data_IF_739115029218
#
_entry.id   IF_739115029218
#
_cell.length_a   1.000
_cell.length_b   1.000
_cell.length_c   1.000
_cell.angle_alpha   90.00
_cell.angle_beta   90.00
_cell.angle_gamma   90.00
#
_symmetry.space_group_name_H-M   'P 1'
#
loop_
_entity.id
_entity.type
_entity.pdbx_description
1 polymer ?
#
# COMPACT_ATOMS: atom_id res chain seq x y z
N UNK A 1 -47.19 87.16 33.17
CA UNK A 1 -46.75 87.74 31.95
C UNK A 1 -45.27 87.29 31.89
N UNK A 2 -45.22 86.04 30.53
CA UNK A 2 -44.84 86.82 29.15
C UNK A 2 -43.13 86.65 29.47
N UNK A 3 -42.36 86.09 28.85
CA UNK A 3 -41.23 85.60 28.68
C UNK A 3 -40.35 84.85 27.96
N UNK A 4 -41.04 84.42 26.93
CA UNK A 4 -39.97 84.22 25.73
C UNK A 4 -38.79 83.09 25.75
N UNK A 5 -39.18 82.13 25.45
CA UNK A 5 -38.50 81.31 24.28
C UNK A 5 -37.48 81.92 23.51
N UNK A 6 -36.45 80.78 24.44
CA UNK A 6 -35.46 80.72 23.52
C UNK A 6 -34.31 79.80 24.40
N UNK A 7 -34.69 78.69 25.23
CA UNK A 7 -34.04 77.35 25.51
C UNK A 7 -34.68 76.33 25.26
N UNK A 8 -35.11 76.11 24.00
CA UNK A 8 -35.90 74.52 24.12
C UNK A 8 -35.11 74.20 22.08
N UNK A 9 -34.80 74.88 21.82
CA UNK A 9 -33.73 74.97 20.17
C UNK A 9 -32.21 74.60 19.92
N UNK A 10 -31.83 75.03 21.45
CA UNK A 10 -30.80 74.47 21.51
C UNK A 10 -30.19 72.78 22.15
N UNK A 11 -31.42 72.40 23.05
CA UNK A 11 -31.22 70.83 23.31
C UNK A 11 -31.38 69.63 22.90
N UNK A 12 -31.99 70.24 21.06
CA UNK A 12 -32.86 69.19 20.18
C UNK A 12 -31.87 69.26 18.95
N UNK A 13 -30.77 70.17 18.96
CA UNK A 13 -29.71 70.20 18.17
C UNK A 13 -28.31 69.83 18.38
N UNK A 14 -28.07 69.72 19.51
CA UNK A 14 -26.86 68.90 20.69
C UNK A 14 -27.19 67.07 20.71
N UNK A 15 -28.32 66.77 20.56
CA UNK A 15 -28.69 65.07 20.54
C UNK A 15 -28.98 64.30 18.88
N UNK A 16 -28.62 65.49 18.11
CA UNK A 16 -28.96 65.01 16.93
C UNK A 16 -27.56 65.21 16.09
N UNK A 17 -26.40 65.62 16.66
CA UNK A 17 -24.85 65.59 16.25
C UNK A 17 -24.25 64.86 17.22
N UNK A 18 -24.42 63.93 18.41
CA UNK A 18 -24.21 63.23 18.08
C UNK A 18 -24.19 61.63 18.09
N UNK A 19 -25.39 61.47 17.16
CA UNK A 19 -25.59 59.94 16.19
C UNK A 19 -25.18 60.07 14.63
N UNK A 20 -24.60 61.19 14.40
CA UNK A 20 -23.68 61.21 12.73
C UNK A 20 -22.11 61.40 13.20
N UNK A 21 -21.59 60.50 14.06
CA UNK A 21 -20.15 60.80 14.51
C UNK A 21 -19.70 59.75 15.13
N UNK A 22 -20.39 58.50 14.42
CA UNK A 22 -19.45 57.41 14.11
C UNK A 22 -18.60 57.86 12.39
N UNK A 23 -17.32 58.26 13.02
CA UNK A 23 -16.41 58.11 12.20
C UNK A 23 -16.39 57.03 12.27
N UNK A 24 -16.80 56.15 11.29
CA UNK A 24 -16.36 54.95 10.50
C UNK A 24 -14.52 55.14 10.77
N UNK A 25 -13.52 55.36 11.26
CA UNK A 25 -12.17 54.33 10.90
C UNK A 25 -12.69 52.99 10.47
N UNK A 26 -12.75 53.80 8.74
CA UNK A 26 -13.04 51.69 7.97
C UNK A 26 -11.31 51.69 8.80
N UNK A 27 -12.16 50.39 9.23
CA UNK A 27 -11.17 49.86 9.89
C UNK A 27 -10.77 49.56 8.59
N UNK A 28 -9.66 49.15 8.04
CA UNK A 28 -9.03 49.27 6.12
C UNK A 28 -9.42 47.70 6.32
N UNK A 29 -10.62 48.01 4.92
CA UNK A 29 -11.30 46.80 4.71
C UNK A 29 -9.84 46.36 4.45
N UNK A 30 -9.84 44.77 4.91
CA UNK A 30 -8.66 43.75 4.56
C UNK A 30 -8.11 43.92 3.99
N UNK A 31 -6.53 44.70 4.32
CA UNK A 31 -5.28 45.08 4.07
C UNK A 31 -4.99 43.25 4.00
N UNK A 32 -5.10 42.30 3.18
CA UNK A 32 -5.20 41.02 2.84
C UNK A 32 -3.76 41.21 3.11
N UNK A 33 -2.77 40.48 3.79
CA UNK A 33 -1.19 40.56 3.74
C UNK A 33 -0.97 40.24 2.32
N UNK A 34 0.64 41.14 2.44
CA UNK A 34 0.09 41.06 0.75
C UNK A 34 1.57 40.18 0.89
N UNK A 35 2.05 39.27 -0.31
CA UNK A 35 2.96 38.32 -0.99
C UNK A 35 4.34 39.21 -1.29
N UNK A 36 5.54 38.77 -0.86
CA UNK A 36 6.72 39.43 -0.77
C UNK A 36 6.64 39.77 -2.66
N UNK A 37 7.10 40.69 -3.23
CA UNK A 37 7.09 40.40 -4.66
C UNK A 37 8.10 39.33 -5.38
N UNK A 38 9.55 39.16 -4.60
CA UNK A 38 10.67 38.20 -5.01
C UNK A 38 9.73 36.61 -4.68
N UNK A 39 9.24 36.54 -3.71
CA UNK A 39 8.27 35.19 -3.59
C UNK A 39 7.26 35.04 -4.80
N UNK A 40 6.70 35.73 -5.55
CA UNK A 40 6.08 35.80 -6.46
C UNK A 40 6.70 35.29 -7.50
N UNK A 41 7.64 35.82 -8.03
CA UNK A 41 8.28 35.66 -8.83
C UNK A 41 8.95 34.49 -8.74
N UNK A 42 9.75 33.95 -7.53
CA UNK A 42 10.25 32.57 -7.35
C UNK A 42 8.80 31.62 -8.13
N UNK A 43 8.05 31.76 -6.79
CA UNK A 43 6.89 30.92 -7.63
C UNK A 43 6.66 30.87 -9.53
N UNK A 44 6.70 31.73 -9.94
CA UNK A 44 6.20 31.74 -11.63
C UNK A 44 6.96 31.27 -11.68
N UNK A 45 8.58 31.60 -11.35
CA UNK A 45 9.70 30.98 -12.68
C UNK A 45 9.54 29.24 -12.09
N UNK A 46 9.29 29.17 -10.83
CA UNK A 46 9.53 27.96 -10.54
C UNK A 46 8.14 26.83 -11.23
N UNK A 47 6.95 27.03 -11.24
CA UNK A 47 5.70 26.65 -11.88
C UNK A 47 5.82 26.93 -13.53
N UNK A 48 6.84 27.88 -14.18
CA UNK A 48 6.95 27.87 -15.15
C UNK A 48 7.82 27.23 -16.05
N UNK A 49 8.70 26.30 -15.29
CA UNK A 49 9.58 25.63 -15.21
C UNK A 49 9.67 23.73 -15.58
N UNK A 50 7.84 23.49 -15.14
CA UNK A 50 7.14 22.39 -14.72
C UNK A 50 6.24 22.84 -16.07
N UNK A 51 5.67 23.68 -15.86
CA UNK A 51 4.49 24.01 -16.94
C UNK A 51 5.07 24.42 -18.29
N UNK A 52 5.95 25.12 -18.90
CA UNK A 52 6.49 25.11 -20.34
C UNK A 52 6.18 26.46 -20.34
N UNK A 53 6.32 27.03 -21.20
CA UNK A 53 6.16 28.50 -21.99
C UNK A 53 4.50 29.16 -22.21
N UNK A 54 3.68 28.23 -22.42
CA UNK A 54 2.46 28.24 -22.44
C UNK A 54 1.43 28.90 -21.64
N UNK A 55 2.16 28.57 -20.28
CA UNK A 55 1.97 29.42 -18.91
C UNK A 55 2.04 30.90 -19.01
N UNK A 56 1.07 31.92 -18.86
CA UNK A 56 1.40 32.84 -18.94
C UNK A 56 0.99 33.91 -17.62
N UNK A 57 1.19 32.97 -16.53
CA UNK A 57 0.49 33.15 -15.31
C UNK A 57 0.47 34.15 -14.25
N UNK A 58 2.04 35.61 -14.62
CA UNK A 58 1.74 36.88 -13.99
C UNK A 58 0.57 37.29 -14.42
N UNK A 59 -0.16 37.18 -15.25
CA UNK A 59 -0.96 38.23 -15.82
C UNK A 59 -2.96 37.59 -15.10
N UNK A 60 -2.48 36.40 -15.14
CA UNK A 60 -3.42 35.63 -14.87
C UNK A 60 -4.25 35.04 -13.14
N UNK A 61 -3.24 35.64 -12.40
CA UNK A 61 -3.13 34.89 -11.22
C UNK A 61 -2.11 36.26 -9.75
N UNK A 62 -2.36 37.85 -10.48
CA UNK A 62 -1.74 38.57 -9.78
C UNK A 62 -1.36 38.27 -7.84
N UNK A 63 -2.86 37.84 -7.48
CA UNK A 63 -2.33 37.57 -6.03
C UNK A 63 -2.75 35.62 -5.77
N UNK A 64 -1.20 35.25 -6.02
CA UNK A 64 -1.35 33.67 -5.94
C UNK A 64 -1.77 33.16 -4.39
N UNK A 65 -1.91 33.42 -3.52
CA UNK A 65 -1.90 33.18 -2.17
C UNK A 65 -3.28 34.34 -1.53
N UNK A 66 -3.41 35.03 -2.15
CA UNK A 66 -4.93 35.95 -2.21
C UNK A 66 -6.53 35.21 -2.94
N UNK A 67 -6.80 35.95 -3.52
CA UNK A 67 -8.04 36.38 -4.34
C UNK A 67 -8.04 35.11 -5.52
N UNK A 68 -6.66 35.22 -6.21
CA UNK A 68 -6.59 34.40 -7.20
C UNK A 68 -5.86 32.72 -7.29
N UNK A 69 -6.28 32.46 -6.30
CA UNK A 69 -5.35 30.89 -6.04
C UNK A 69 -4.84 30.38 -7.27
N UNK A 70 -3.96 29.82 -7.38
CA UNK A 70 -3.03 28.48 -8.30
C UNK A 70 -3.43 27.02 -7.98
N UNK A 71 -4.14 26.22 -8.31
CA UNK A 71 -4.39 25.01 -7.95
C UNK A 71 -2.99 24.38 -7.89
N UNK A 72 -2.98 23.24 -6.93
CA UNK A 72 -2.09 23.13 -6.49
C UNK A 72 -0.55 23.89 -5.90
N UNK A 73 -1.16 25.31 -5.52
CA UNK A 73 -0.32 26.70 -4.37
C UNK A 73 -0.99 26.83 -3.56
N UNK A 74 -0.45 26.63 -2.42
CA UNK A 74 -1.03 26.83 -1.00
C UNK A 74 0.08 27.44 -0.08
N UNK A 75 -0.31 28.55 0.57
CA UNK A 75 0.59 29.71 1.27
C UNK A 75 -0.24 30.15 3.01
N UNK A 76 0.82 29.77 3.70
CA UNK A 76 0.78 30.30 4.96
C UNK A 76 1.30 32.01 5.33
N UNK A 77 0.70 32.80 6.23
CA UNK A 77 1.24 33.17 7.05
C UNK A 77 2.32 33.48 7.59
N UNK A 78 3.35 33.97 7.17
CA UNK A 78 4.82 34.15 8.26
C UNK A 78 5.14 36.11 8.30
N UNK A 79 4.93 36.32 9.33
CA UNK A 79 5.70 37.89 9.73
C UNK A 79 4.63 39.01 9.29
N UNK A 80 3.46 38.50 8.76
CA UNK A 80 2.61 39.46 8.14
C UNK A 80 2.66 39.42 6.47
N UNK A 81 2.96 38.68 6.11
CA UNK A 81 3.21 38.17 4.56
C UNK A 81 3.21 36.92 4.44
N UNK A 82 2.31 36.40 3.05
CA UNK A 82 1.75 35.24 2.48
C UNK A 82 3.11 34.90 1.72
N UNK A 83 3.62 33.88 2.36
CA UNK A 83 4.35 32.31 1.88
C UNK A 83 4.24 31.23 1.14
N UNK A 84 5.11 30.74 -0.57
CA UNK A 84 4.13 29.06 -0.35
C UNK A 84 4.74 28.38 0.74
N UNK A 85 3.48 27.38 1.26
CA UNK A 85 4.02 26.75 1.68
C UNK A 85 4.08 24.85 1.21
N UNK A 86 3.01 25.22 0.21
CA UNK A 86 2.51 23.88 -0.46
C UNK A 86 2.97 23.87 -2.06
N UNK A 87 3.73 23.15 -2.80
CA UNK A 87 3.59 23.11 -4.60
C UNK A 87 3.13 21.84 -5.00
N UNK A 88 2.44 21.77 -5.67
CA UNK A 88 1.77 20.64 -5.99
C UNK A 88 1.72 20.62 -7.61
N UNK A 89 2.61 20.22 -8.03
CA UNK A 89 2.75 19.86 -10.06
C UNK A 89 2.50 18.65 -10.47
N UNK A 90 1.57 19.07 -11.70
CA UNK A 90 1.23 17.55 -12.24
C UNK A 90 -0.28 17.47 -12.23
N UNK A 91 -0.93 16.87 -12.88
CA UNK A 91 -2.66 16.47 -13.18
C UNK A 91 -2.84 15.69 -11.82
N UNK A 92 -2.77 16.26 -10.85
CA UNK A 92 -3.52 15.91 -9.03
C UNK A 92 -4.73 16.67 -8.86
N UNK A 93 -5.29 17.29 -9.47
CA UNK A 93 -7.01 17.73 -9.83
C UNK A 93 -7.34 17.97 -10.86
N UNK A 94 -8.24 17.89 -11.08
CA UNK A 94 -8.96 18.19 -12.55
C UNK A 94 -8.89 19.46 -13.40
N UNK A 95 -8.44 20.45 -12.37
CA UNK A 95 -7.95 21.52 -13.28
C UNK A 95 -5.96 22.23 -12.76
N UNK A 96 -5.25 21.12 -12.63
CA UNK A 96 -4.58 21.38 -11.99
C UNK A 96 -3.33 21.48 -13.29
N UNK A 97 -2.39 22.93 -13.20
CA UNK A 97 -1.64 22.33 -14.36
C UNK A 97 -0.64 21.42 -14.78
N UNK A 98 -0.83 21.16 -16.05
CA UNK A 98 -0.18 20.09 -17.19
C UNK A 98 0.97 20.47 -17.17
N UNK A 99 2.06 19.35 -16.76
CA UNK A 99 3.57 18.92 -17.22
C UNK A 99 4.08 19.67 -18.81
N UNK A 100 4.79 20.21 -18.53
CA UNK A 100 5.59 20.12 -20.30
C UNK A 100 6.36 18.92 -20.46
N UNK A 101 5.99 18.93 -22.04
CA UNK A 101 6.64 17.72 -22.60
C UNK A 101 8.32 17.19 -21.79
N UNK A 102 9.27 18.23 -21.99
CA UNK A 102 10.37 18.18 -21.93
C UNK A 102 10.65 19.47 -20.54
N UNK A 103 10.19 18.97 -19.14
CA UNK A 103 10.21 19.28 -18.11
C UNK A 103 11.74 18.99 -17.42
N UNK A 104 12.30 20.35 -16.73
CA UNK A 104 13.75 20.38 -16.03
C UNK A 104 13.12 20.56 -14.85
N UNK A 105 14.37 20.26 -13.41
CA UNK A 105 14.10 20.70 -11.96
C UNK A 105 14.57 22.51 -12.31
N UNK A 106 13.49 23.52 -12.56
CA UNK A 106 14.10 24.97 -12.32
C UNK A 106 14.58 25.39 -11.09
N UNK A 107 15.74 25.62 -10.82
CA UNK A 107 16.64 26.16 -9.72
C UNK A 107 15.53 26.78 -8.88
N UNK A 108 14.53 28.04 -9.05
CA UNK A 108 14.26 28.79 -8.70
C UNK A 108 12.96 28.07 -7.82
N UNK A 109 13.18 26.67 -7.85
CA UNK A 109 12.01 25.81 -6.50
C UNK A 109 12.91 25.97 -5.02
N UNK A 110 14.22 25.99 -5.25
CA UNK A 110 14.93 26.24 -3.66
C UNK A 110 15.32 27.37 -3.23
N UNK A 111 14.04 28.44 -4.30
CA UNK A 111 14.29 30.02 -3.45
C UNK A 111 12.85 30.11 -2.73
N UNK A 112 11.68 29.33 -2.57
CA UNK A 112 11.28 29.45 -2.02
C UNK A 112 11.34 28.87 -0.44
N UNK A 113 11.77 29.17 0.11
CA UNK A 113 12.23 28.80 1.47
C UNK A 113 11.48 28.37 2.52
N UNK A 114 10.18 28.88 2.27
CA UNK A 114 8.92 28.04 3.83
C UNK A 114 8.24 27.32 2.91
N UNK A 115 8.79 26.45 1.94
CA UNK A 115 7.83 25.56 1.54
C UNK A 115 7.76 24.54 2.33
N UNK A 116 6.84 24.02 2.64
CA UNK A 116 6.84 23.03 3.86
C UNK A 116 6.48 21.03 2.67
N UNK A 117 5.34 21.26 2.01
CA UNK A 117 4.97 20.00 1.03
C UNK A 117 5.65 20.78 -0.55
N UNK A 118 6.10 19.58 -0.69
CA UNK A 118 6.39 19.23 -2.43
C UNK A 118 6.20 18.19 -3.41
N UNK A 119 4.92 17.96 -4.22
CA UNK A 119 4.56 17.02 -5.14
C UNK A 119 4.87 17.32 -6.78
N UNK A 120 5.33 16.07 -7.39
CA UNK A 120 5.52 16.12 -8.70
C UNK A 120 4.70 14.49 -8.95
N UNK A 121 3.47 14.61 -9.84
CA UNK A 121 2.75 13.74 -9.84
C UNK A 121 2.58 13.62 -11.70
N UNK A 122 3.12 12.09 -12.45
CA UNK A 122 3.19 12.30 -13.74
C UNK A 122 3.55 13.43 -14.83
N UNK A 123 4.72 14.01 -14.08
CA UNK A 123 5.52 15.10 -15.00
C UNK A 123 6.26 14.88 -15.73
N UNK A 124 7.16 13.83 -15.58
CA UNK A 124 8.63 13.38 -15.93
C UNK A 124 8.38 11.75 -16.73
N UNK A 125 7.47 11.83 -18.30
CA UNK A 125 6.91 11.08 -18.70
C UNK A 125 7.80 10.34 -19.54
N UNK A 126 8.50 10.73 -20.37
CA UNK A 126 8.98 10.37 -21.01
C UNK A 126 10.87 9.87 -20.94
N UNK A 127 10.55 8.19 -20.49
CA UNK A 127 11.84 7.56 -20.30
C UNK A 127 12.78 7.22 -21.57
N UNK A 128 12.76 7.57 -22.44
CA UNK A 128 13.79 7.15 -23.73
C UNK A 128 14.14 8.69 -24.47
N UNK A 129 13.07 9.28 -24.22
CA UNK A 129 13.81 10.89 -25.58
C UNK A 129 13.77 12.10 -24.17
N UNK A 130 13.76 12.33 -22.89
CA UNK A 130 14.29 13.26 -22.14
C UNK A 130 13.89 12.75 -20.37
N UNK A 131 15.19 11.74 -20.88
CA UNK A 131 15.54 11.24 -19.33
C UNK A 131 15.70 11.94 -18.21
N UNK A 132 15.32 12.20 -16.52
CA UNK A 132 15.79 13.48 -15.88
C UNK A 132 16.00 13.00 -14.12
N UNK A 133 17.08 13.22 -13.65
CA UNK A 133 17.51 12.65 -12.83
C UNK A 133 17.26 13.95 -11.36
N UNK A 134 16.69 13.33 -10.26
CA UNK A 134 16.51 14.34 -9.20
C UNK A 134 17.82 15.34 -9.03
N UNK A 135 17.81 16.56 -8.67
CA UNK A 135 18.91 17.49 -8.08
C UNK A 135 19.64 16.97 -7.09
N UNK A 136 20.91 17.12 -7.56
CA UNK A 136 21.66 16.51 -6.20
C UNK A 136 22.26 17.54 -5.16
N UNK A 137 22.14 18.72 -5.41
CA UNK A 137 22.37 20.13 -4.56
C UNK A 137 21.06 20.76 -4.31
N UNK A 138 21.01 22.02 -3.75
CA UNK A 138 20.33 22.93 -3.46
C UNK A 138 19.03 22.20 -2.21
N UNK A 139 18.82 21.15 -2.02
CA UNK A 139 17.86 20.76 -1.12
C UNK A 139 18.38 21.21 0.47
N UNK A 140 19.56 21.51 0.68
CA UNK A 140 19.95 22.25 1.86
C UNK A 140 19.29 23.47 2.28
N UNK A 141 18.94 24.39 0.99
CA UNK A 141 17.85 25.95 1.34
C UNK A 141 16.04 24.88 1.78
N UNK A 142 15.97 23.96 1.50
CA UNK A 142 14.88 23.04 2.26
C UNK A 142 14.80 22.16 3.54
N UNK A 143 16.22 22.13 4.15
CA UNK A 143 16.76 21.27 5.41
C UNK A 143 15.89 21.84 6.41
N UNK A 144 15.41 23.19 6.78
CA UNK A 144 14.37 22.74 8.08
C UNK A 144 13.19 23.61 8.36
N UNK A 145 12.35 23.45 6.33
CA UNK A 145 11.18 23.83 6.24
C UNK A 145 10.32 22.48 5.34
N UNK A 146 11.14 21.95 4.53
CA UNK A 146 10.10 20.60 3.87
C UNK A 146 9.85 19.55 4.55
N UNK A 147 8.61 19.20 4.82
CA UNK A 147 7.81 18.09 5.33
C UNK A 147 7.29 16.93 5.04
N UNK A 148 7.03 17.34 3.56
CA UNK A 148 6.89 16.41 2.91
C UNK A 148 7.43 16.53 1.36
N UNK A 149 8.01 15.54 0.64
CA UNK A 149 8.99 15.32 -0.75
C UNK A 149 8.02 14.24 -0.84
N UNK A 150 7.28 14.49 -2.49
CA UNK A 150 7.07 13.96 -2.98
C UNK A 150 7.05 13.17 -4.57
N UNK A 151 7.67 12.35 -5.42
CA UNK A 151 7.13 12.11 -6.60
C UNK A 151 6.46 10.57 -7.37
N UNK A 152 5.59 10.94 -7.45
CA UNK A 152 4.33 9.54 -7.69
C UNK A 152 4.26 9.70 -9.46
N UNK A 153 4.10 8.22 -9.68
CA UNK A 153 4.42 8.10 -10.97
C UNK A 153 5.09 8.89 -12.45
N UNK A 154 6.06 8.80 -11.85
CA UNK A 154 7.15 10.22 -12.86
C UNK A 154 8.20 8.75 -13.51
N UNK A 155 7.65 8.21 -14.86
CA UNK A 155 8.31 7.10 -15.59
C UNK A 155 9.87 7.60 -15.71
N UNK A 156 9.79 8.50 -16.06
CA UNK A 156 11.40 9.79 -16.75
C UNK A 156 12.20 9.89 -15.67
N UNK A 157 11.46 10.04 -14.86
CA UNK A 157 12.25 10.33 -13.23
C UNK A 157 13.62 9.06 -13.09
N UNK A 158 14.85 9.24 -14.05
CA UNK A 158 16.20 8.37 -13.24
C UNK A 158 17.11 9.17 -12.78
N UNK A 159 17.96 8.41 -12.64
CA UNK A 159 19.18 8.13 -11.22
C UNK A 159 18.77 7.90 -10.14
N UNK A 160 19.59 8.39 -9.29
CA UNK A 160 20.09 7.90 -8.34
C UNK A 160 18.86 8.76 -7.00
N UNK A 161 18.81 8.04 -6.07
CA UNK A 161 17.97 8.92 -5.42
C UNK A 161 19.66 9.95 -4.16
N UNK A 162 19.37 11.22 -4.02
CA UNK A 162 19.99 11.89 -3.79
C UNK A 162 20.58 11.84 -2.15
N UNK A 163 21.52 11.60 -2.02
CA UNK A 163 22.51 12.16 -0.13
C UNK A 163 22.12 12.73 0.64
N UNK A 164 21.56 13.83 -0.54
CA UNK A 164 21.30 15.43 0.05
C UNK A 164 19.86 15.43 0.88
N UNK A 165 19.42 14.69 0.52
CA UNK A 165 17.84 14.44 1.21
C UNK A 165 18.01 14.08 2.72
N UNK A 166 19.06 13.15 3.00
CA UNK A 166 19.56 13.39 4.57
C UNK A 166 19.37 14.22 5.40
N UNK A 167 19.83 15.72 4.51
CA UNK A 167 19.73 17.28 5.63
C UNK A 167 18.32 17.61 5.74
N UNK A 168 17.59 16.83 5.35
CA UNK A 168 16.06 17.71 5.47
C UNK A 168 15.58 17.14 6.68
N UNK A 169 15.90 17.78 7.83
CA UNK A 169 15.90 17.26 8.98
C UNK A 169 14.16 17.89 9.43
N UNK A 170 13.37 18.19 8.87
CA UNK A 170 11.84 18.39 9.21
C UNK A 170 11.31 17.70 8.25
N UNK A 171 11.72 16.50 7.49
CA UNK A 171 10.77 15.62 6.90
C UNK A 171 10.63 14.53 7.53
N UNK A 172 9.06 14.19 7.17
CA UNK A 172 8.05 13.54 7.93
C UNK A 172 7.50 12.76 6.76
N UNK A 173 7.34 13.12 5.43
CA UNK A 173 6.68 12.28 4.50
C UNK A 173 8.07 11.73 3.29
N UNK A 174 8.82 10.99 3.10
CA UNK A 174 9.26 10.81 1.84
C UNK A 174 8.37 9.86 0.43
N UNK A 175 7.78 9.98 -0.73
CA UNK A 175 7.09 9.31 -1.69
C UNK A 175 7.77 9.27 -2.43
N UNK A 176 8.53 8.70 -3.48
CA UNK A 176 9.17 7.91 -4.39
C UNK A 176 8.16 7.04 -5.08
N UNK A 177 7.06 6.95 -5.43
CA UNK A 177 6.49 5.66 -5.97
C UNK A 177 6.68 6.01 -7.37
N UNK A 178 6.68 4.39 -8.23
CA UNK A 178 6.54 4.64 -9.97
C UNK A 178 7.40 5.70 -10.47
N UNK A 179 8.30 5.40 -9.73
CA UNK A 179 9.34 6.40 -11.17
C UNK A 179 10.38 5.66 -11.70
N UNK A 180 11.32 6.10 -12.38
CA UNK A 180 12.53 5.17 -12.94
C UNK A 180 13.90 4.76 -11.84
N UNK A 181 13.65 5.46 -11.11
CA UNK A 181 14.79 5.51 -9.72
C UNK A 181 15.35 3.74 -9.60
N UNK A 182 17.15 4.61 -9.59
CA UNK A 182 17.62 3.32 -9.60
C UNK A 182 18.77 3.14 -8.50
N UNK A 183 20.21 2.73 -8.89
CA UNK A 183 21.48 2.84 -8.11
C UNK A 183 20.76 2.11 -6.30
N UNK A 184 21.38 2.65 -5.14
CA UNK A 184 21.44 2.12 -3.84
C UNK A 184 20.72 2.78 -2.97
N UNK A 185 19.61 2.53 -1.95
CA UNK A 185 19.24 3.30 -1.24
C UNK A 185 21.01 4.12 -0.57
N UNK A 186 20.27 5.66 -0.15
CA UNK A 186 21.20 6.14 0.89
C UNK A 186 21.59 5.86 1.78
N UNK A 187 22.69 5.50 2.50
CA UNK A 187 23.12 5.54 4.12
C UNK A 187 22.05 7.01 5.01
N UNK A 188 22.69 7.77 4.10
CA UNK A 188 22.36 9.27 4.72
C UNK A 188 21.16 9.72 4.71
N UNK A 189 20.11 8.47 4.11
CA UNK A 189 18.63 9.06 4.86
C UNK A 189 17.98 8.31 6.17
N UNK A 190 19.29 7.31 6.50
CA UNK A 190 19.00 7.20 8.17
C UNK A 190 18.48 8.20 9.07
N UNK A 191 19.35 9.67 8.35
CA UNK A 191 19.51 10.86 9.65
C UNK A 191 18.10 11.13 9.51
N UNK A 192 16.87 11.03 8.83
CA UNK A 192 15.77 11.59 8.99
C UNK A 192 14.72 11.09 10.07
N UNK A 193 15.36 11.62 11.30
CA UNK A 193 14.42 10.97 12.19
C UNK A 193 13.22 11.18 12.86
N UNK A 194 12.61 12.12 11.88
CA UNK A 194 11.55 12.99 12.18
C UNK A 194 10.80 12.34 11.24
N UNK A 195 11.12 11.26 10.25
CA UNK A 195 9.88 10.27 9.31
C UNK A 195 9.57 9.34 9.58
N UNK A 196 7.41 9.65 9.19
CA UNK A 196 6.88 8.70 9.50
C UNK A 196 6.24 7.89 8.82
N UNK A 197 6.39 8.60 7.00
CA UNK A 197 6.23 7.70 6.29
C UNK A 197 7.49 7.76 5.35
N UNK A 198 7.70 6.53 4.64
CA UNK A 198 8.40 6.21 3.52
C UNK A 198 7.94 5.12 2.87
N UNK A 199 7.85 5.25 1.35
CA UNK A 199 7.41 4.60 0.68
C UNK A 199 7.51 4.91 -0.71
N UNK A 200 8.93 4.31 -1.25
CA UNK A 200 9.92 4.25 -2.35
C UNK A 200 9.57 3.20 -3.29
N UNK A 201 8.17 2.65 -3.27
CA UNK A 201 8.02 1.43 -4.10
C UNK A 201 7.83 1.46 -5.52
N UNK A 202 7.99 0.63 -6.57
CA UNK A 202 7.73 0.48 -7.84
C UNK A 202 9.03 0.94 -8.24
N UNK A 203 9.91 1.20 -8.23
CA UNK A 203 10.97 1.92 -9.04
C UNK A 203 12.24 0.39 -9.51
N UNK A 204 13.95 0.51 -9.80
CA UNK A 204 14.77 -0.19 -10.12
C UNK A 204 15.52 0.07 -8.53
N UNK A 205 15.37 0.14 -7.67
CA UNK A 205 16.49 0.45 -7.16
C UNK A 205 17.30 -1.34 -6.22
N UNK A 206 18.90 -0.90 -5.79
CA UNK A 206 19.10 -2.32 -5.62
C UNK A 206 19.98 -2.26 -4.96
N UNK A 207 20.93 -3.03 -4.77
CA UNK A 207 21.52 -3.06 -3.29
C UNK A 207 21.26 -3.58 -1.95
N UNK A 208 21.70 -3.14 -0.80
CA UNK A 208 21.06 -3.70 0.61
C UNK A 208 19.99 -2.82 1.42
N UNK A 209 18.77 -3.15 1.84
CA UNK A 209 18.65 -2.36 2.76
C UNK A 209 19.33 -1.66 3.96
N UNK A 210 19.94 -0.17 3.97
CA UNK A 210 21.19 0.04 5.05
C UNK A 210 20.60 -0.13 6.32
N UNK A 211 21.55 -0.20 7.00
CA UNK A 211 21.45 -0.49 8.87
C UNK A 211 21.30 0.69 9.18
N UNK A 212 21.30 1.75 8.80
CA UNK A 212 20.66 2.74 9.22
C UNK A 212 19.66 3.60 9.21
N UNK A 213 18.94 2.88 8.30
CA UNK A 213 17.24 2.99 8.64
C UNK A 213 16.98 2.15 10.05
N UNK A 214 17.52 1.63 10.65
CA UNK A 214 17.20 1.48 12.41
C UNK A 214 16.86 3.06 13.00
N UNK A 215 17.36 4.24 11.94
CA UNK A 215 17.52 5.27 13.04
C UNK A 215 15.84 5.76 12.93
N UNK A 216 14.74 5.36 12.10
CA UNK A 216 13.64 6.11 11.86
C UNK A 216 12.47 5.56 13.44
N UNK A 217 13.26 6.82 14.30
CA UNK A 217 11.92 5.78 15.30
C UNK A 217 10.85 6.31 15.30
N UNK A 218 10.80 7.19 14.51
CA UNK A 218 9.13 7.85 14.72
C UNK A 218 8.19 6.84 12.86
N UNK A 219 8.55 5.95 12.03
CA UNK A 219 8.57 5.40 11.50
C UNK A 219 7.15 5.09 11.30
N UNK A 220 6.15 5.05 10.39
CA UNK A 220 4.91 4.58 11.22
C UNK A 220 4.84 3.26 10.11
N UNK A 221 5.18 4.03 8.46
CA UNK A 221 4.45 3.27 7.43
C UNK A 221 6.07 3.30 6.15
N UNK A 222 6.77 2.14 6.22
CA UNK A 222 7.92 1.54 5.44
C UNK A 222 7.34 0.63 4.38
N UNK A 223 7.07 1.29 2.75
CA UNK A 223 7.35 0.72 1.97
C UNK A 223 8.16 0.62 0.49
N UNK A 224 8.87 -0.31 0.66
CA UNK A 224 10.05 -0.30 -0.54
C UNK A 224 9.70 -1.66 -1.53
N UNK A 225 8.50 -2.33 -1.64
CA UNK A 225 7.82 -3.19 -2.22
C UNK A 225 8.40 -2.45 -3.68
N UNK A 226 8.43 -3.59 -4.45
CA UNK A 226 8.38 -4.08 -6.38
C UNK A 226 9.76 -3.06 -6.75
N UNK A 227 11.06 -3.39 -5.97
CA UNK A 227 12.42 -3.22 -6.23
C UNK A 227 13.08 -4.12 -6.61
N UNK A 228 14.41 -3.84 -6.76
CA UNK A 228 15.45 -5.12 -6.86
C UNK A 228 16.34 -5.22 -5.71
N UNK A 229 15.86 -4.50 -4.42
CA UNK A 229 16.43 -4.43 -2.76
C UNK A 229 17.21 -6.22 -3.04
N UNK A 230 18.28 -6.79 -2.30
CA UNK A 230 18.44 -7.94 -2.28
C UNK A 230 19.53 -7.94 -1.04
N UNK A 231 19.89 -9.10 -0.70
CA UNK A 231 20.67 -9.83 0.24
C UNK A 231 19.93 -9.68 1.53
N UNK A 232 20.63 -10.05 2.91
CA UNK A 232 19.77 -10.17 4.48
C UNK A 232 18.99 -8.75 4.89
N UNK A 233 17.49 -9.32 4.83
CA UNK A 233 16.99 -8.38 6.34
C UNK A 233 17.96 -8.22 7.74
N UNK A 234 18.26 -6.75 7.77
CA UNK A 234 19.55 -6.57 8.94
C UNK A 234 18.56 -6.27 9.94
N UNK A 235 19.26 -7.24 11.35
CA UNK A 235 18.38 -7.66 12.33
C UNK A 235 18.31 -6.00 13.22
N UNK A 236 19.55 -5.40 13.03
CA UNK A 236 19.33 -3.89 13.90
C UNK A 236 18.17 -3.18 13.45
N UNK A 237 17.99 -2.74 12.30
CA UNK A 237 16.71 -2.19 11.65
C UNK A 237 15.95 -2.51 12.87
N UNK A 238 15.19 -3.26 12.56
CA UNK A 238 14.07 -4.01 13.37
C UNK A 238 14.33 -3.73 15.09
N UNK A 239 15.37 -3.33 15.59
CA UNK A 239 15.01 -2.72 17.03
C UNK A 239 15.12 -1.15 17.30
N UNK A 240 15.69 -0.62 16.11
CA UNK A 240 14.77 0.97 16.31
C UNK A 240 13.34 1.48 15.35
N UNK A 241 13.52 0.26 14.88
CA UNK A 241 11.74 0.91 14.07
C UNK A 241 10.72 0.88 15.20
N UNK A 242 10.44 1.15 16.15
CA UNK A 242 9.30 1.11 17.25
C UNK A 242 8.07 1.20 17.39
N UNK A 243 7.74 2.45 16.64
CA UNK A 243 6.72 2.92 15.95
C UNK A 243 5.98 1.90 14.89
N UNK A 244 6.70 1.40 14.30
CA UNK A 244 6.39 1.06 12.86
C UNK A 244 4.45 -0.15 13.10
N UNK A 245 3.68 0.76 11.67
CA UNK A 245 2.52 -0.11 11.66
C UNK A 245 2.66 -0.72 10.73
N UNK A 246 3.41 -0.40 9.93
CA UNK A 246 3.38 -0.85 8.30
C UNK A 246 4.95 -1.49 7.51
N UNK A 247 4.87 -2.49 7.65
CA UNK A 247 6.04 -2.56 6.68
C UNK A 247 5.87 -3.92 5.34
N UNK A 248 5.98 -3.15 4.44
CA UNK A 248 5.64 -3.92 3.16
C UNK A 248 7.32 -4.08 1.93
N UNK A 249 7.95 -4.80 1.89
CA UNK A 249 9.48 -5.87 1.60
C UNK A 249 8.97 -6.50 0.33
N UNK A 250 7.61 -6.46 -0.07
CA UNK A 250 7.38 -7.41 -1.29
C UNK A 250 7.68 -7.37 -2.64
N UNK A 251 8.00 -8.34 -3.19
CA UNK A 251 8.49 -8.07 -4.79
C UNK A 251 9.70 -7.47 -4.94
N UNK A 252 10.31 -8.29 -3.81
CA UNK A 252 12.34 -7.57 -4.27
C UNK A 252 13.10 -9.13 -4.22
N UNK A 253 14.62 -9.04 -3.99
CA UNK A 253 15.45 -9.84 -3.96
C UNK A 253 15.88 -10.54 -3.19
N UNK A 254 15.42 -10.00 -1.85
CA UNK A 254 15.87 -10.90 -0.84
C UNK A 254 15.77 -11.91 0.23
N UNK A 255 17.40 -12.06 0.71
CA UNK A 255 17.57 -13.46 0.65
C UNK A 255 17.28 -13.82 2.21
N UNK A 256 17.69 -15.44 2.46
CA UNK A 256 17.94 -16.03 4.03
C UNK A 256 16.99 -15.85 4.73
N UNK A 257 17.18 -15.99 6.10
CA UNK A 257 16.65 -16.06 7.52
C UNK A 257 15.52 -14.86 7.42
N UNK A 258 13.86 -15.16 8.08
CA UNK A 258 13.62 -13.97 8.58
C UNK A 258 13.90 -13.89 9.82
N UNK A 259 15.08 -12.78 10.54
CA UNK A 259 15.79 -12.69 11.80
C UNK A 259 14.42 -12.35 12.54
N UNK A 260 15.02 -13.23 14.21
CA UNK A 260 14.37 -12.96 15.43
C UNK A 260 13.67 -11.58 15.63
N UNK A 261 14.75 -10.30 15.47
CA UNK A 261 14.30 -9.68 15.94
C UNK A 261 13.74 -8.29 15.19
N UNK A 262 12.61 -9.11 14.01
CA UNK A 262 11.43 -8.79 13.75
C UNK A 262 10.22 -8.98 14.79
N UNK A 263 10.49 -9.50 15.66
CA UNK A 263 9.36 -9.87 16.78
C UNK A 263 9.55 -8.51 17.99
N UNK A 264 10.61 -7.62 17.75
CA UNK A 264 10.90 -6.13 18.33
C UNK A 264 9.58 -4.91 17.90
N UNK A 265 8.92 -5.26 16.33
CA UNK A 265 8.00 -4.36 16.06
C UNK A 265 6.57 -4.83 16.60
N UNK A 266 6.56 -4.23 17.96
CA UNK A 266 5.44 -4.68 19.01
C UNK A 266 4.21 -3.89 18.46
N UNK A 267 4.18 -2.77 17.36
CA UNK A 267 2.76 -2.38 17.19
C UNK A 267 2.56 -2.83 15.43
N UNK A 268 3.31 -3.61 14.96
CA UNK A 268 3.56 -3.96 13.53
C UNK A 268 2.13 -4.49 13.24
N UNK A 269 1.11 -4.11 12.44
CA UNK A 269 -0.32 -4.57 12.13
C UNK A 269 -0.10 -5.38 10.52
N UNK A 270 0.66 -4.67 9.38
CA UNK A 270 0.82 -5.62 8.51
C UNK A 270 2.53 -5.84 7.90
N UNK A 271 2.74 -7.07 7.61
CA UNK A 271 4.24 -7.71 7.34
C UNK A 271 3.96 -8.19 6.23
N UNK A 272 4.60 -7.68 4.64
CA UNK A 272 4.30 -8.19 3.56
C UNK A 272 5.59 -8.35 3.47
N UNK A 273 6.67 -9.59 3.08
CA UNK A 273 7.57 -10.09 2.50
C UNK A 273 7.26 -10.84 1.17
N UNK A 274 6.05 -10.82 0.89
CA UNK A 274 5.95 -11.77 -0.17
C UNK A 274 6.54 -11.69 -1.69
N UNK A 275 6.95 -12.79 -2.42
CA UNK A 275 7.92 -12.73 -3.86
C UNK A 275 9.06 -12.28 -3.50
N UNK A 276 9.73 -12.93 -2.92
CA UNK A 276 11.30 -12.70 -2.26
C UNK A 276 11.91 -13.92 -2.30
N UNK A 277 13.37 -14.14 -2.11
CA UNK A 277 14.11 -15.26 -1.73
C UNK A 277 14.51 -15.76 -0.63
N UNK A 278 13.80 -15.60 0.68
CA UNK A 278 13.50 -15.69 1.81
C UNK A 278 13.28 -16.90 2.57
N UNK A 279 14.20 -17.94 3.35
CA UNK A 279 14.67 -19.33 3.10
C UNK A 279 14.69 -19.29 4.78
N UNK A 280 14.92 -20.77 5.46
CA UNK A 280 15.46 -20.65 7.20
C UNK A 280 14.55 -21.05 8.13
N UNK A 281 13.47 -21.28 7.17
CA UNK A 281 12.06 -21.49 8.17
C UNK A 281 11.42 -20.72 8.79
N UNK A 282 10.25 -20.87 9.23
CA UNK A 282 8.94 -20.28 10.23
C UNK A 282 9.99 -19.75 11.74
N UNK A 283 10.26 -18.52 12.11
CA UNK A 283 10.51 -18.47 13.23
C UNK A 283 9.88 -18.37 14.42
N UNK A 284 9.80 -18.94 15.71
CA UNK A 284 9.09 -18.36 16.69
C UNK A 284 8.92 -17.25 17.13
N UNK A 285 9.66 -16.51 17.02
CA UNK A 285 9.49 -14.92 17.22
C UNK A 285 8.41 -14.42 16.72
N UNK A 286 7.98 -14.94 16.00
CA UNK A 286 6.71 -14.08 15.03
C UNK A 286 5.33 -14.20 15.42
N UNK A 287 5.42 -15.38 16.93
CA UNK A 287 4.16 -15.35 17.45
C UNK A 287 4.09 -14.69 18.88
N UNK A 288 5.05 -13.73 18.86
CA UNK A 288 5.37 -12.48 19.61
C UNK A 288 4.45 -10.92 19.12
N UNK A 289 4.35 -11.20 18.08
CA UNK A 289 3.55 -10.10 17.09
C UNK A 289 2.33 -10.10 17.17
N UNK A 290 1.75 -9.55 18.54
CA UNK A 290 0.10 -10.08 18.74
C UNK A 290 -0.93 -8.40 18.58
N UNK A 291 -0.06 -7.84 17.58
CA UNK A 291 -0.55 -6.85 17.34
C UNK A 291 -1.05 -7.07 15.75
N UNK A 292 -0.54 -8.02 14.94
CA UNK A 292 -0.52 -8.04 13.52
C UNK A 292 -1.53 -8.41 13.02
N UNK A 293 -1.91 -8.08 12.26
CA UNK A 293 -3.50 -7.93 11.49
C UNK A 293 -3.58 -9.13 9.85
N UNK A 294 -2.18 -8.54 9.26
CA UNK A 294 -1.83 -8.86 7.99
C UNK A 294 -0.67 -9.89 7.84
N UNK A 295 -0.20 -10.95 7.63
CA UNK A 295 1.07 -11.83 7.55
C UNK A 295 0.95 -12.20 6.33
N UNK A 296 2.01 -11.59 5.28
CA UNK A 296 2.34 -12.19 3.84
C UNK A 296 3.62 -12.67 3.46
N UNK A 297 3.66 -13.96 3.60
CA UNK A 297 4.94 -14.64 3.05
C UNK A 297 5.10 -15.39 1.99
N UNK A 298 4.01 -15.25 1.09
CA UNK A 298 3.76 -16.24 0.12
C UNK A 298 5.17 -16.17 -1.15
N UNK A 299 4.87 -17.22 -1.77
CA UNK A 299 6.11 -16.87 -2.83
C UNK A 299 7.54 -17.03 -2.34
N UNK A 300 7.91 -17.34 -1.19
CA UNK A 300 9.52 -17.71 -0.77
C UNK A 300 9.48 -19.19 -0.03
N UNK A 301 10.73 -19.32 -0.67
CA UNK A 301 11.32 -20.61 -0.38
C UNK A 301 11.64 -21.02 1.38
N UNK A 302 10.85 -20.60 2.17
CA UNK A 302 10.79 -20.54 3.73
C UNK A 302 11.03 -22.10 4.14
N UNK A 303 10.14 -23.08 3.51
CA UNK A 303 10.08 -24.44 4.60
C UNK A 303 10.02 -24.03 5.76
N UNK A 304 9.65 -25.43 6.37
CA UNK A 304 9.57 -25.53 8.02
C UNK A 304 7.94 -26.43 7.82
N UNK A 305 7.75 -26.42 9.54
CA UNK A 305 6.58 -26.71 9.69
C UNK A 305 5.80 -25.57 10.58
N UNK A 306 4.12 -25.39 10.49
CA UNK A 306 3.45 -24.96 10.96
C UNK A 306 3.12 -24.71 12.72
N UNK A 307 3.56 -25.94 12.67
CA UNK A 307 3.05 -26.59 14.12
C UNK A 307 4.44 -25.86 15.19
N UNK A 308 5.38 -24.83 14.27
CA UNK A 308 6.42 -24.20 15.29
C UNK A 308 6.04 -23.22 15.91
N UNK A 309 4.68 -22.97 15.39
CA UNK A 309 4.05 -21.31 15.93
C UNK A 309 2.82 -21.88 17.16
N UNK A 310 2.43 -21.24 17.94
CA UNK A 310 0.77 -21.09 18.60
C UNK A 310 0.44 -19.88 17.49
N UNK A 311 -0.23 -20.37 17.05
CA UNK A 311 -1.08 -19.38 16.43
C UNK A 311 -2.54 -18.73 17.15
N UNK A 312 -2.26 -19.37 18.32
CA UNK A 312 -3.13 -18.84 19.14
C UNK A 312 -2.89 -17.59 19.59
N UNK A 313 -1.75 -16.81 19.53
CA UNK A 313 -1.02 -15.47 20.17
C UNK A 313 -1.58 -14.78 19.31
N UNK A 314 -1.84 -14.66 17.75
CA UNK A 314 -1.75 -14.14 16.49
C UNK A 314 -3.28 -13.80 16.08
N UNK A 315 -4.35 -13.15 17.52
CA UNK A 315 -5.28 -13.10 17.48
C UNK A 315 -5.97 -12.11 16.67
N UNK A 316 -5.44 -11.20 16.29
CA UNK A 316 -5.75 -10.08 15.68
C UNK A 316 -5.51 -10.09 13.91
N UNK A 317 -4.98 -11.05 13.71
CA UNK A 317 -4.75 -11.61 11.96
C UNK A 317 -6.17 -11.85 11.58
N UNK A 318 -6.44 -11.05 10.67
CA UNK A 318 -7.23 -11.11 9.34
C UNK A 318 -7.25 -12.19 8.29
N UNK A 319 -5.29 -11.51 7.55
CA UNK A 319 -5.35 -12.18 6.59
C UNK A 319 -3.99 -12.65 6.89
N UNK A 320 -3.53 -13.96 6.51
CA UNK A 320 -2.63 -14.64 6.38
C UNK A 320 -2.24 -15.61 5.10
N UNK A 321 -1.34 -15.14 4.31
CA UNK A 321 -0.88 -16.21 3.37
C UNK A 321 0.10 -16.49 3.06
N UNK A 322 0.40 -17.67 3.27
CA UNK A 322 1.91 -18.84 3.21
C UNK A 322 1.74 -19.40 1.88
N UNK A 323 1.00 -18.92 0.85
CA UNK A 323 0.92 -19.89 -0.19
C UNK A 323 2.26 -19.83 -1.42
N UNK A 324 2.95 -20.76 -1.60
CA UNK A 324 4.22 -21.14 -2.08
C UNK A 324 5.45 -20.86 -1.54
N UNK A 325 5.15 -21.85 -0.16
CA UNK A 325 6.20 -21.51 0.73
C UNK A 325 7.38 -22.54 0.75
N UNK A 326 7.22 -23.96 0.12
CA UNK A 326 7.63 -25.43 0.21
C UNK A 326 6.91 -25.78 2.05
N UNK A 327 6.56 -25.10 2.40
CA UNK A 327 5.73 -25.53 3.95
C UNK A 327 5.60 -27.15 4.35
N UNK A 328 6.09 -28.04 5.09
CA UNK A 328 5.77 -29.27 4.92
C UNK A 328 5.28 -29.11 6.64
N UNK A 329 4.77 -30.70 6.92
CA UNK A 329 4.09 -30.40 8.18
C UNK A 329 2.44 -30.87 7.89
N UNK A 330 1.45 -31.10 8.80
CA UNK A 330 0.61 -30.45 8.88
C UNK A 330 -0.14 -29.30 8.80
N UNK A 331 -1.68 -28.93 8.79
CA UNK A 331 -2.39 -27.52 9.31
C UNK A 331 -2.50 -27.98 10.80
N UNK A 332 -2.14 -27.52 11.72
CA UNK A 332 -2.57 -26.97 13.26
C UNK A 332 -3.78 -26.67 13.39
N UNK A 333 -4.23 -27.49 14.58
CA UNK A 333 -5.80 -26.78 15.22
C UNK A 333 -5.99 -25.35 15.50
N UNK A 334 -4.61 -24.91 16.25
CA UNK A 334 -4.62 -23.49 16.67
C UNK A 334 -5.28 -22.64 15.71
N UNK A 335 -4.76 -23.35 14.22
CA UNK A 335 -5.20 -21.73 13.50
C UNK A 335 -6.73 -21.34 13.28
N UNK A 336 -7.70 -22.61 13.44
CA UNK A 336 -9.37 -22.59 14.15
C UNK A 336 -9.54 -21.57 15.06
N UNK A 337 -8.30 -21.21 15.94
CA UNK A 337 -8.40 -20.38 16.87
C UNK A 337 -8.64 -18.29 16.65
N UNK A 338 -8.03 -18.32 15.34
CA UNK A 338 -8.13 -16.26 14.44
C UNK A 338 -9.21 -16.64 14.31
N UNK A 339 -10.02 -15.90 15.19
CA UNK A 339 -11.67 -15.43 14.91
C UNK A 339 -12.02 -14.84 13.82
N UNK A 340 -11.00 -13.80 13.85
CA UNK A 340 -11.26 -12.99 12.85
C UNK A 340 -10.62 -13.15 11.39
N UNK A 341 -9.88 -13.94 10.83
CA UNK A 341 -9.34 -14.37 10.24
C UNK A 341 -10.45 -13.97 8.70
N UNK A 342 -10.18 -13.44 8.25
CA UNK A 342 -10.74 -13.55 6.48
C UNK A 342 -10.62 -14.43 5.59
N UNK A 343 -9.18 -14.77 5.21
CA UNK A 343 -8.03 -14.99 4.45
C UNK A 343 -7.24 -16.17 5.06
N UNK A 344 -7.19 -17.44 4.44
CA UNK A 344 -6.33 -18.47 4.56
C UNK A 344 -5.58 -19.00 3.32
N UNK A 345 -4.38 -17.94 3.42
CA UNK A 345 -4.02 -18.88 2.30
C UNK A 345 -2.60 -20.17 2.38
N UNK A 346 -2.90 -21.27 2.53
CA UNK A 346 -1.67 -22.24 1.95
C UNK A 346 -1.61 -22.87 1.24
N UNK A 347 -2.17 -22.75 -0.23
CA UNK A 347 -1.69 -23.27 -1.67
C UNK A 347 -0.63 -23.77 -1.65
N UNK A 348 -0.22 -24.62 -2.68
CA UNK A 348 0.86 -24.82 -3.51
C UNK A 348 2.29 -24.86 -2.64
N UNK A 349 2.13 -25.75 -1.59
CA UNK A 349 3.03 -25.98 -0.62
C UNK A 349 3.20 -27.61 -0.59
N UNK A 350 3.59 -28.16 0.03
CA UNK A 350 4.19 -29.58 0.54
C UNK A 350 3.41 -30.18 1.83
N UNK A 351 2.58 -29.57 2.35
CA UNK A 351 1.55 -29.61 3.66
C UNK A 351 1.02 -31.31 3.47
N UNK A 352 1.06 -32.01 4.70
CA UNK A 352 0.31 -33.18 4.47
C UNK A 352 -0.43 -33.94 5.96
N UNK A 353 -1.15 -34.51 5.87
CA UNK A 353 -1.88 -35.08 6.99
C UNK A 353 -3.32 -34.41 6.79
N UNK A 354 -4.09 -34.39 7.87
CA UNK A 354 -5.91 -34.00 7.16
C UNK A 354 -5.51 -32.52 7.94
N UNK A 355 -7.32 -32.20 6.83
CA UNK A 355 -7.38 -31.01 7.22
C UNK A 355 -8.39 -30.56 8.27
N UNK A 356 -8.29 -30.02 9.26
CA UNK A 356 -8.68 -29.76 10.75
C UNK A 356 -10.04 -29.68 10.33
N UNK A 357 -11.39 -30.38 10.64
CA UNK A 357 -12.52 -29.99 10.78
C UNK A 357 -12.84 -28.92 11.70
N UNK A 358 -11.93 -28.33 12.71
CA UNK A 358 -12.26 -26.71 13.28
C UNK A 358 -11.78 -25.68 12.75
N UNK A 359 -11.35 -25.92 11.18
CA UNK A 359 -11.38 -24.66 10.29
C UNK A 359 -12.84 -24.23 10.04
N UNK A 360 -13.73 -25.40 9.95
CA UNK A 360 -14.94 -24.81 10.16
C UNK A 360 -15.51 -23.65 10.58
N UNK A 361 -15.00 -23.67 12.22
CA UNK A 361 -15.15 -22.52 13.41
C UNK A 361 -15.07 -21.07 13.02
N UNK A 362 -14.19 -20.89 11.87
CA UNK A 362 -13.51 -19.32 11.55
C UNK A 362 -15.18 -18.37 11.34
N UNK A 363 -15.38 -18.03 12.07
CA UNK A 363 -16.34 -17.11 11.95
C UNK A 363 -16.44 -16.10 10.76
N UNK A 364 -15.15 -15.48 10.40
CA UNK A 364 -15.47 -14.56 9.49
C UNK A 364 -14.63 -14.46 8.41
N UNK A 365 -14.12 -15.80 8.17
CA UNK A 365 -13.33 -16.52 7.11
C UNK A 365 -14.32 -16.51 5.61
N UNK A 366 -13.39 -15.51 4.78
CA UNK A 366 -14.43 -15.31 3.58
C UNK A 366 -13.47 -15.99 2.49
N UNK A 367 -12.04 -16.60 2.76
CA UNK A 367 -11.45 -17.50 1.74
C UNK A 367 -10.97 -18.41 2.59
N UNK A 368 -10.48 -19.83 1.95
CA UNK A 368 -9.16 -20.86 2.13
C UNK A 368 -8.68 -21.77 1.34
N UNK A 369 -7.66 -21.58 1.12
CA UNK A 369 -7.35 -21.94 -0.05
C UNK A 369 -5.77 -22.84 0.33
N UNK A 370 -6.43 -24.55 0.19
CA UNK A 370 -5.48 -25.60 0.32
C UNK A 370 -4.93 -26.51 -0.90
N UNK A 371 -5.77 -25.84 -2.23
CA UNK A 371 -4.76 -26.62 -2.90
C UNK A 371 -3.53 -26.58 -3.69
N UNK A 372 -2.76 -27.88 -3.96
CA UNK A 372 -1.73 -27.94 -4.44
C UNK A 372 -0.66 -28.54 -3.67
N UNK A 373 -1.82 -29.57 -2.42
CA UNK A 373 -0.65 -29.56 -1.31
C UNK A 373 -0.57 -31.47 -1.17
N UNK A 374 -0.17 -31.93 -0.43
CA UNK A 374 -0.32 -33.08 -0.29
C UNK A 374 -0.88 -33.85 0.45
N UNK A 375 -2.22 -32.78 0.93
CA UNK A 375 -3.06 -33.39 2.42
C UNK A 375 -3.53 -34.46 1.94
N UNK A 376 -4.48 -35.65 2.69
CA UNK A 376 -4.97 -36.92 2.87
C UNK A 376 -6.53 -36.56 3.97
N UNK A 377 -6.60 -38.09 3.47
CA UNK A 377 -8.05 -37.91 3.95
C UNK A 377 -9.75 -37.80 3.96
N UNK A 378 -10.20 -37.29 4.50
CA UNK A 378 -11.98 -37.11 4.16
C UNK A 378 -11.65 -35.47 5.06
N UNK A 379 -12.54 -35.25 3.82
CA UNK A 379 -13.03 -33.33 4.37
C UNK A 379 -14.25 -33.52 5.37
N UNK A 380 -13.86 -33.08 6.28
CA UNK A 380 -15.44 -33.72 7.57
C UNK A 380 -15.87 -31.88 7.38
N UNK A 381 -16.31 -31.21 6.19
CA UNK A 381 -16.74 -30.35 6.62
C UNK A 381 -18.61 -30.32 6.65
N UNK A 382 -19.52 -29.57 6.87
CA UNK A 382 -21.07 -29.55 6.67
C UNK A 382 -21.34 -29.36 5.15
N UNK A 383 -21.86 -29.67 4.87
CA UNK A 383 -22.82 -29.36 3.58
C UNK A 383 -23.19 -27.59 3.34
N UNK A 384 -23.72 -27.11 4.64
CA UNK A 384 -23.71 -25.37 4.65
C UNK A 384 -22.28 -24.75 4.88
N UNK A 385 -21.12 -25.71 5.11
CA UNK A 385 -19.80 -24.69 5.13
C UNK A 385 -19.41 -24.77 3.56
N UNK A 386 -19.15 -25.71 2.98
CA UNK A 386 -19.61 -25.82 1.97
C UNK A 386 -20.48 -24.75 0.65
N UNK A 387 -21.27 -24.65 0.85
CA UNK A 387 -22.67 -24.04 0.09
C UNK A 387 -21.67 -22.46 0.57
N UNK A 388 -21.56 -21.88 1.92
CA UNK A 388 -21.41 -20.41 2.36
C UNK A 388 -20.25 -19.95 1.65
N UNK A 389 -18.65 -21.57 1.53
CA UNK A 389 -17.49 -21.26 0.77
C UNK A 389 -17.78 -20.74 -0.66
N UNK A 390 -18.03 -22.06 -1.26
CA UNK A 390 -18.45 -22.04 -2.54
C UNK A 390 -16.88 -22.10 -3.43
N UNK A 391 -16.66 -21.43 -4.04
CA UNK A 391 -15.05 -21.38 -5.18
C UNK A 391 -14.07 -20.45 -3.65
N UNK A 392 -14.63 -20.31 -3.10
CA UNK A 392 -13.63 -19.48 -1.98
C UNK A 392 -12.59 -20.35 -0.72
N UNK A 393 -13.75 -22.09 -0.82
CA UNK A 393 -13.12 -22.82 -0.32
C UNK A 393 -12.31 -23.72 -1.57
N UNK A 394 -10.96 -23.93 -1.40
CA UNK A 394 -10.24 -24.12 -2.31
C UNK A 394 -9.87 -25.59 -2.23
N UNK A 395 -9.72 -27.05 -2.57
CA UNK A 395 -8.80 -27.76 -1.70
C UNK A 395 -8.02 -28.99 -2.47
N UNK A 396 -8.50 -28.24 -3.93
CA UNK A 396 -8.18 -29.60 -5.25
C UNK A 396 -6.95 -29.90 -5.53
N UNK A 397 -6.16 -30.77 -6.38
CA UNK A 397 -4.69 -31.39 -6.89
C UNK A 397 -3.98 -31.69 -5.34
N UNK A 398 -4.86 -32.32 -4.48
CA UNK A 398 -4.56 -32.92 -3.20
C UNK A 398 -5.29 -34.12 -3.66
N UNK A 399 -4.16 -35.39 -4.00
CA UNK A 399 -4.47 -36.21 -4.64
C UNK A 399 -5.15 -37.75 -3.47
N UNK A 400 -4.88 -37.37 -2.38
CA UNK A 400 -5.30 -38.39 -1.29
C UNK A 400 -6.49 -37.87 -0.75
N UNK A 401 -6.69 -36.52 -0.76
CA UNK A 401 -8.14 -35.95 -0.55
C UNK A 401 -9.46 -35.97 -1.17
N UNK A 402 -10.51 -36.40 -0.25
CA UNK A 402 -11.56 -36.65 -0.69
C UNK A 402 -12.90 -36.10 0.09
N UNK A 403 -14.23 -35.84 -0.48
CA UNK A 403 -15.02 -35.91 0.32
C UNK A 403 -16.16 -36.77 0.66
N UNK A 404 -17.08 -36.95 1.61
CA UNK A 404 -17.77 -37.74 1.75
C UNK A 404 -19.11 -38.06 1.07
N UNK A 405 -18.96 -39.18 0.67
CA UNK A 405 -20.47 -39.65 -0.33
C UNK A 405 -21.67 -39.13 -0.23
N UNK A 406 -21.83 -39.54 0.91
CA UNK A 406 -23.03 -38.44 1.27
C UNK A 406 -23.40 -37.50 1.23
N UNK A 407 -23.03 -36.55 0.39
CA UNK A 407 -22.85 -34.97 0.22
C UNK A 407 -23.18 -35.13 -1.24
N UNK A 408 -23.04 -36.28 -2.08
CA UNK A 408 -23.60 -36.03 -3.36
C UNK A 408 -24.39 -35.56 -4.30
N UNK A 409 -25.21 -35.73 -3.48
CA UNK A 409 -26.82 -35.30 -3.57
C UNK A 409 -26.88 -33.76 -3.95
N UNK A 410 -26.23 -33.15 -3.20
CA UNK A 410 -26.10 -31.73 -2.59
C UNK A 410 -25.28 -31.36 -3.72
N UNK A 411 -25.94 -29.96 -3.91
CA UNK A 411 -25.23 -28.96 -5.20
C UNK A 411 -23.45 -28.36 -4.28
N UNK A 412 -23.69 -28.53 -3.06
CA UNK A 412 -22.65 -27.81 -2.17
C UNK A 412 -21.62 -28.85 -1.72
N UNK A 413 -20.66 -28.86 -3.04
CA UNK A 413 -19.43 -30.04 -2.96
C UNK A 413 -18.10 -29.11 -3.00
N UNK A 414 -17.21 -29.57 -2.58
CA UNK A 414 -15.85 -28.79 -2.51
C UNK A 414 -15.36 -29.27 -4.26
N UNK A 415 -15.24 -27.79 -4.78
CA UNK A 415 -14.55 -27.51 -5.79
C UNK A 415 -13.61 -28.21 -6.68
N UNK A 416 -13.65 -29.90 -6.76
CA UNK A 416 -12.65 -30.00 -7.77
C UNK A 416 -11.55 -30.97 -6.98
N UNK A 417 -12.44 -31.60 -6.01
CA UNK A 417 -12.27 -32.81 -5.19
C UNK A 417 -12.92 -33.85 -5.18
N UNK A 418 -12.70 -35.30 -5.39
CA UNK A 418 -13.05 -36.25 -6.01
C UNK A 418 -13.88 -36.66 -4.48
N UNK A 419 -15.43 -37.56 -4.65
CA UNK A 419 -15.71 -38.20 -3.50
C UNK A 419 -14.82 -39.49 -3.16
N UNK A 420 -14.63 -39.98 -1.71
CA UNK A 420 -13.94 -40.69 -0.85
C UNK A 420 -15.24 -42.30 -1.61
N UNK A 421 -13.83 -42.98 -2.35
CA UNK A 421 -14.12 -44.17 -3.01
C UNK A 421 -14.55 -44.85 -1.61
N UNK A 422 -15.57 -45.89 -1.50
CA UNK A 422 -15.97 -47.15 -0.47
C UNK A 422 -15.20 -48.33 -1.44
N UNK A 423 -14.74 -49.23 -0.47
CA UNK A 423 -14.37 -50.51 -0.13
C UNK A 423 -15.66 -51.71 -0.56
N UNK A 424 -16.26 -51.65 -1.68
CA UNK A 424 -17.03 -52.32 -1.67
C UNK A 424 -16.92 -53.80 -1.43
N UNK A 425 -17.23 -53.99 -0.15
CA UNK A 425 -17.02 -55.55 0.31
C UNK A 425 -18.34 -55.94 -0.05
N UNK A 426 -18.69 -56.68 -1.07
CA UNK A 426 -19.69 -57.79 -1.71
C UNK A 426 -19.46 -58.72 -0.79
N UNK A 427 -19.87 -59.46 0.44
CA UNK A 427 -20.03 -60.90 0.87
C UNK A 427 -21.17 -61.23 0.04
N UNK A 428 -21.48 -62.00 -0.85
CA UNK A 428 -21.78 -63.21 -1.65
C UNK A 428 -23.39 -63.03 -0.95
N UNK A 429 -24.00 -62.93 -2.20
CA UNK A 429 -25.50 -63.67 -2.41
C UNK A 429 -25.96 -63.95 -3.43
N UNK A 430 -25.80 -65.10 -3.96
CA UNK A 430 -26.50 -66.25 -4.83
C UNK A 430 -26.69 -65.41 -6.63
N UNK A 431 -26.08 -66.02 -7.71
CA UNK A 431 -26.73 -66.46 -8.42
C UNK A 431 -28.73 -66.14 -9.19
N UNK A 432 -28.50 -65.25 -10.19
CA UNK A 432 -29.59 -65.60 -11.68
C UNK A 432 -29.12 -64.34 -12.48
N UNK A 433 -29.07 -64.26 -13.63
CA UNK A 433 -29.01 -65.68 -14.99
C UNK A 433 -28.29 -64.85 -16.10
N UNK A 434 -27.38 -66.18 -16.91
CA UNK A 434 -27.04 -65.30 -18.00
C UNK A 434 -27.91 -64.70 -19.06
N UNK A 435 -27.86 -63.75 -19.74
CA UNK A 435 -28.43 -63.73 -21.18
C UNK A 435 -26.85 -62.86 -21.88
N UNK A 436 -26.55 -63.41 -23.07
CA UNK A 436 -25.83 -63.12 -24.10
C UNK A 436 -26.73 -62.18 -24.95
N UNK A 437 -26.34 -61.12 -24.95
CA UNK A 437 -26.91 -60.24 -26.70
C UNK A 437 -25.52 -59.46 -27.16
N UNK A 438 -25.12 -59.72 -28.20
CA UNK A 438 -24.43 -59.28 -29.30
C UNK A 438 -24.69 -58.37 -29.43
N UNK A 439 -23.36 -57.61 -29.33
CA UNK A 439 -22.80 -56.34 -30.56
C UNK A 439 -23.65 -55.84 -31.77
N UNK A 440 -23.97 -55.14 -32.23
CA UNK A 440 -22.58 -53.94 -32.76
C UNK A 440 -23.43 -52.81 -33.09
N UNK A 441 -22.25 -51.83 -33.01
CA UNK A 441 -21.81 -50.13 -33.67
C UNK A 441 -21.54 -49.25 -32.20
N UNK A 442 -20.03 -49.27 -32.07
CA UNK A 442 -19.13 -48.48 -32.54
C UNK A 442 -19.65 -47.38 -32.94
N UNK A 443 -19.32 -46.37 -32.69
CA UNK A 443 -18.37 -44.85 -32.60
C UNK A 443 -17.34 -44.53 -32.17
N UNK A 444 -16.04 -45.22 -32.72
CA UNK A 444 -14.83 -44.78 -32.55
C UNK A 444 -14.71 -43.53 -33.08
N UNK A 445 -14.32 -42.34 -32.16
CA UNK A 445 -13.49 -41.37 -32.56
C UNK A 445 -12.36 -40.94 -30.84
N UNK A 446 -11.18 -42.27 -31.73
CA UNK A 446 -10.13 -41.72 -30.38
C UNK A 446 -8.73 -40.13 -31.71
N UNK A 447 -8.48 -39.25 -30.19
CA UNK A 447 -7.49 -38.26 -30.54
C UNK A 447 -7.90 -37.47 -31.39
N UNK A 448 -7.51 -35.99 -30.66
CA UNK A 448 -6.47 -35.49 -30.49
C UNK A 448 -6.64 -34.58 -29.68
N UNK A 449 -5.20 -34.66 -28.88
CA UNK A 449 -4.25 -33.57 -28.71
C UNK A 449 -4.37 -31.79 -29.44
N UNK A 450 -4.85 -31.20 -29.25
CA UNK A 450 -4.55 -29.31 -30.23
C UNK A 450 -4.49 -28.98 -28.85
N UNK A 451 -2.77 -28.62 -29.16
CA UNK A 451 -2.58 -27.41 -28.96
C UNK A 451 -2.86 -25.88 -29.58
N UNK A 452 -3.95 -24.81 -28.92
CA UNK A 452 -4.42 -23.92 -29.30
C UNK A 452 -3.43 -23.23 -28.30
N UNK A 453 -1.87 -22.36 -28.78
CA UNK A 453 -2.06 -21.19 -28.68
C UNK A 453 -2.80 -20.37 -28.94
N UNK A 454 -3.53 -19.46 -27.60
CA UNK A 454 -4.11 -18.22 -28.01
C UNK A 454 -4.12 -17.51 -26.27
N UNK A 455 -3.55 -16.11 -26.38
CA UNK A 455 -3.37 -15.43 -25.80
C UNK A 455 -4.54 -14.68 -24.79
N UNK A 456 -4.29 -15.22 -23.12
CA UNK A 456 -5.45 -15.18 -21.89
C UNK A 456 -4.68 -15.14 -20.92
N UNK A 457 -3.97 -15.17 -20.93
CA UNK A 457 -2.98 -15.22 -19.27
C UNK A 457 -2.95 -14.54 -18.34
N UNK A 458 -3.04 -12.72 -19.07
CA UNK A 458 -2.93 -11.55 -18.65
C UNK A 458 -4.06 -10.74 -17.91
N UNK A 459 -4.87 -11.91 -17.12
CA UNK A 459 -6.48 -10.93 -16.84
C UNK A 459 -6.77 -11.69 -14.93
N UNK A 460 -5.90 -12.66 -15.07
CA UNK A 460 -6.76 -13.24 -13.51
C UNK A 460 -5.47 -12.74 -12.50
N UNK A 461 -4.70 -12.45 -12.38
CA UNK A 461 -3.39 -12.17 -11.32
C UNK A 461 -3.67 -10.33 -11.22
N UNK A 462 -4.38 -9.47 -12.05
CA UNK A 462 -4.64 -8.10 -11.18
C UNK A 462 -5.71 -8.48 -10.34
N UNK A 463 -6.54 -9.17 -9.81
CA UNK A 463 -7.66 -9.23 -8.95
C UNK A 463 -7.48 -9.89 -7.73
N UNK A 464 -6.11 -10.40 -7.17
CA UNK A 464 -5.28 -10.27 -5.85
C UNK A 464 -5.11 -9.21 -5.28
N UNK A 465 -4.27 -8.82 -6.21
CA UNK A 465 -3.47 -6.98 -5.87
C UNK A 465 -4.48 -5.99 -5.65
N UNK A 466 -5.78 -6.14 -6.32
CA UNK A 466 -6.41 -4.76 -6.11
C UNK A 466 -6.78 -4.76 -4.75
N UNK A 467 -7.41 -5.75 -4.13
CA UNK A 467 -8.19 -6.22 -2.30
C UNK A 467 -6.89 -5.08 -1.31
N UNK A 468 -5.77 -5.84 -1.66
CA UNK A 468 -4.57 -4.89 -0.75
C UNK A 468 -3.99 -3.62 -1.04
N UNK A 469 -4.26 -2.88 -2.42
CA UNK A 469 -4.17 -1.83 -2.58
C UNK A 469 -5.60 -0.80 -2.29
N UNK A 470 -6.02 -1.51 -2.42
CA UNK A 470 -7.66 -0.49 -1.81
C UNK A 470 -7.44 -0.23 -0.10
N UNK A 471 -6.91 -0.70 0.44
CA UNK A 471 -6.46 -0.85 1.78
C UNK A 471 -5.70 -0.07 2.23
N UNK A 472 -5.03 0.85 1.25
CA UNK A 472 -3.72 2.17 1.32
C UNK A 472 -4.16 3.22 0.62
N UNK A 473 -5.14 3.25 0.24
CA UNK A 473 -5.35 4.64 0.11
C UNK A 473 -6.53 5.53 0.57
N UNK A 474 -6.93 4.80 2.07
CA UNK A 474 -8.21 5.71 2.46
C UNK A 474 -8.22 5.17 4.40
N UNK A 475 -7.13 6.26 4.99
CA UNK A 475 -7.53 7.07 5.98
C UNK A 475 -6.66 8.41 6.11
N UNK A 476 -6.77 9.39 6.60
CA UNK A 476 -5.84 11.11 7.02
C UNK A 476 -4.83 10.27 7.86
#
# INVERSE_FOLDING_TARGET
>A
MRGFKNLSLFVFGLLLLLHFGVWCNGDSENMAAPMEKNEINALYSAIQGFVGKWWNGSDLYPDPCGWTPIQGVSCDLFDGFWYVTDLNIGPIHDNSLNCAPNVEFSPNLFTLKHLKSLSFFNCFVSRHHHPISIPIESWEFLANTLESLEFRSNPGLIGQIPTTFGRLKKLRSLVLVENGLSGELPTNLGNLVNLRRLVIAGNKLNGKIPDSFGGFSQLLICDLSRNSLSGFLPSTLFGGLVSLLKLDLSNNKLEGKIPEEVAKLKNLTLLDLSNNKLSGGLTKSIQEMTFLEELVLSKNSIGGDLEILDWHNLRKLTVLDLSNMKLTGGIPESIADLKRLRFLGLNDNKLKGYVPKSLANLANVSAIYLYGNNLTGELQFSEFFYGKMGRRFGAWGNPNLCYPFSLMSTRNVPFGVKPCEQEVNFVKGANLAKSKLVNENVIQNSHSMAALNDDGIWRSFLVELFMVIFLLNFWP
#
